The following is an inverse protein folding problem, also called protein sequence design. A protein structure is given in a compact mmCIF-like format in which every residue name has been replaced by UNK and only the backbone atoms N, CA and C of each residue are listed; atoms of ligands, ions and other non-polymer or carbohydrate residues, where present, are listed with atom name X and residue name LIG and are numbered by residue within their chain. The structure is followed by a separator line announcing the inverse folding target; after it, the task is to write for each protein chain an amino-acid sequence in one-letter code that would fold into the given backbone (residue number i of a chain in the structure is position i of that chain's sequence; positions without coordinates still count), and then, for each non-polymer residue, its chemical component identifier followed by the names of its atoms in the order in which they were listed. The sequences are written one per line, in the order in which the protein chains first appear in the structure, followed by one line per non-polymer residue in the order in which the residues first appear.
data_IF_349131443607
#
_entry.id   IF_349131443607
#
_cell.length_a   1.000
_cell.length_b   1.000
_cell.length_c   1.000
_cell.angle_alpha   90.00
_cell.angle_beta   90.00
_cell.angle_gamma   90.00
#
_symmetry.space_group_name_H-M   'P 1'
#
loop_
_entity.id
_entity.type
_entity.pdbx_description
1 polymer ?
#
# COMPACT_ATOMS: atom_id res chain seq x y z
N UNK A 1 3.96 -25.63 1.52
CA UNK A 1 3.55 -24.46 1.28
C UNK A 1 4.01 -23.29 2.40
N UNK A 2 4.63 -22.86 1.85
CA UNK A 2 5.01 -21.46 2.77
C UNK A 2 3.65 -20.22 2.63
N UNK A 3 3.68 -19.59 3.53
CA UNK A 3 2.27 -18.41 3.85
C UNK A 3 2.62 -17.40 2.53
N UNK A 4 3.64 -17.29 1.86
CA UNK A 4 3.86 -16.47 0.82
C UNK A 4 3.48 -16.95 -0.50
N UNK A 5 3.17 -18.37 -0.91
CA UNK A 5 2.89 -19.00 -1.64
C UNK A 5 1.12 -19.12 -1.60
N UNK A 6 0.95 -18.93 -0.45
CA UNK A 6 -0.95 -19.36 0.03
C UNK A 6 -1.44 -17.92 -0.15
N UNK A 7 -0.97 -17.09 0.09
CA UNK A 7 -1.23 -15.68 -0.26
C UNK A 7 -1.42 -14.81 -1.66
N UNK A 8 -0.21 -15.81 -2.53
CA UNK A 8 -0.08 -15.18 -3.73
C UNK A 8 -1.22 -16.17 -4.66
N UNK A 9 -1.84 -17.49 -4.21
CA UNK A 9 -2.52 -18.20 -4.89
C UNK A 9 -3.54 -17.69 -4.82
N UNK A 10 -3.47 -17.03 -3.39
CA UNK A 10 -5.41 -16.80 -3.33
C UNK A 10 -5.78 -15.32 -4.06
N UNK A 11 -4.61 -14.46 -3.96
CA UNK A 11 -4.96 -13.44 -4.88
C UNK A 11 -5.02 -13.40 -6.28
N UNK A 12 -4.09 -14.56 -6.99
CA UNK A 12 -4.64 -14.81 -7.90
C UNK A 12 -6.02 -15.44 -7.85
N UNK A 13 -6.41 -16.61 -7.16
CA UNK A 13 -7.79 -16.65 -7.25
C UNK A 13 -8.97 -15.84 -6.94
N UNK A 14 -8.94 -15.13 -6.47
CA UNK A 14 -9.74 -13.67 -6.27
C UNK A 14 -9.34 -12.73 -7.61
N UNK A 15 -8.71 -13.24 -8.92
CA UNK A 15 -8.84 -12.59 -10.19
C UNK A 15 -7.59 -11.54 -10.31
N UNK A 16 -6.81 -11.20 -9.35
CA UNK A 16 -5.19 -10.15 -9.58
C UNK A 16 -4.53 -11.00 -9.99
N UNK A 17 -3.35 -10.35 -10.92
CA UNK A 17 -2.28 -10.60 -10.85
C UNK A 17 -0.79 -9.85 -10.38
N UNK A 18 -0.54 -11.03 -9.20
CA UNK A 18 0.83 -10.06 -8.01
C UNK A 18 1.83 -10.38 -9.33
N UNK A 19 2.35 -9.29 -9.49
CA UNK A 19 3.73 -8.88 -10.37
C UNK A 19 4.83 -8.70 -9.13
N UNK A 20 5.85 -9.65 -9.26
CA UNK A 20 7.03 -9.52 -8.17
C UNK A 20 7.99 -8.13 -8.46
N UNK A 21 8.49 -7.07 -7.23
CA UNK A 21 9.09 -6.26 -7.20
C UNK A 21 10.07 -6.29 -6.30
N UNK A 22 11.21 -6.93 -7.06
CA UNK A 22 12.58 -7.65 -6.59
C UNK A 22 12.24 -7.89 -5.16
N UNK A 23 12.84 -7.90 -4.38
CA UNK A 23 13.30 -7.84 -2.65
C UNK A 23 12.10 -7.51 -1.88
N UNK A 24 11.25 -6.44 -2.55
CA UNK A 24 10.11 -5.86 -1.41
C UNK A 24 9.00 -6.25 -1.70
N UNK A 25 8.58 -7.08 -2.44
CA UNK A 25 7.41 -7.86 -2.35
C UNK A 25 6.44 -8.12 -3.91
N UNK A 26 5.22 -8.10 -3.69
CA UNK A 26 4.27 -8.07 -4.76
C UNK A 26 3.48 -6.95 -5.04
N UNK A 27 3.36 -6.39 -6.27
CA UNK A 27 2.48 -5.56 -6.41
C UNK A 27 1.08 -6.12 -7.01
N UNK A 28 0.29 -5.32 -7.07
CA UNK A 28 -1.44 -5.92 -7.34
C UNK A 28 -2.10 -4.87 -7.62
N UNK A 29 -2.98 -4.66 -8.76
CA UNK A 29 -3.64 -3.83 -9.05
C UNK A 29 -5.28 -4.07 -8.68
N UNK A 30 -6.18 -3.03 -7.59
CA UNK A 30 -7.61 -3.09 -7.51
C UNK A 30 -7.67 -1.76 -7.24
N UNK A 31 -8.81 -1.49 -8.73
CA UNK A 31 -9.29 -0.58 -9.16
C UNK A 31 -8.34 0.28 -9.73
N UNK A 32 -7.79 1.23 -9.41
CA UNK A 32 -7.07 2.94 -9.53
C UNK A 32 -5.64 2.65 -8.58
N UNK A 33 -5.85 2.15 -7.83
CA UNK A 33 -4.60 1.74 -6.72
C UNK A 33 -3.78 0.57 -6.54
N UNK A 34 -2.59 0.75 -6.47
CA UNK A 34 -1.67 -0.42 -6.72
C UNK A 34 -1.60 -0.29 -5.28
N UNK A 35 -1.32 -1.83 -5.19
CA UNK A 35 -1.21 -2.50 -3.42
C UNK A 35 0.31 -3.19 -3.72
N UNK A 36 0.68 -3.24 -2.41
CA UNK A 36 2.22 -4.01 -2.68
C UNK A 36 1.60 -4.94 -1.45
N UNK A 37 1.93 -6.16 -1.28
CA UNK A 37 2.21 -7.41 -0.37
C UNK A 37 3.73 -7.45 0.01
N UNK A 38 3.99 -7.22 1.08
CA UNK A 38 5.23 -7.29 1.16
C UNK A 38 5.40 -8.50 2.73
N UNK A 39 5.87 -9.29 1.82
CA UNK A 39 6.42 -10.86 2.90
C UNK A 39 7.13 -10.37 4.15
N UNK A 40 7.30 -11.52 4.99
CA UNK A 40 8.82 -11.20 5.87
C UNK A 40 9.39 -12.51 5.89
N UNK A 41 10.42 -12.69 5.62
CA UNK A 41 11.00 -13.91 5.73
C UNK A 41 11.66 -14.40 7.21
N UNK A 42 11.79 -13.52 7.87
CA UNK A 42 11.99 -13.68 9.92
C UNK A 42 10.69 -13.83 10.21
N UNK A 43 9.59 -13.69 9.91
CA UNK A 43 8.06 -13.32 10.56
C UNK A 43 7.30 -14.68 9.77
N UNK A 44 6.81 -15.67 9.63
CA UNK A 44 6.27 -16.37 8.69
C UNK A 44 4.47 -16.16 9.24
N UNK A 45 5.06 -15.71 10.16
CA UNK A 45 2.79 -15.72 10.50
C UNK A 45 3.14 -13.47 10.70
N UNK A 46 3.87 -13.37 9.94
CA UNK A 46 3.12 -11.16 9.48
C UNK A 46 2.82 -11.35 8.08
N UNK A 47 1.62 -10.61 8.35
CA UNK A 47 1.08 -10.34 6.40
C UNK A 47 0.77 -8.74 6.91
N UNK A 48 1.81 -7.99 5.76
CA UNK A 48 1.40 -6.97 5.48
C UNK A 48 1.25 -6.63 4.06
N UNK A 49 0.11 -5.83 4.03
CA UNK A 49 -0.33 -5.12 2.79
C UNK A 49 -0.36 -3.67 2.80
N UNK A 50 0.08 -2.86 1.73
CA UNK A 50 0.36 -1.39 2.13
C UNK A 50 -0.11 -0.91 0.48
N UNK A 51 -0.61 0.31 0.72
CA UNK A 51 -0.69 1.19 -0.95
C UNK A 51 0.52 1.94 -0.43
N UNK A 52 1.42 2.31 -0.93
CA UNK A 52 2.67 2.62 -1.41
C UNK A 52 2.37 4.09 -1.82
N UNK A 53 3.24 5.32 -1.54
CA UNK A 53 3.21 6.34 -1.75
C UNK A 53 1.82 7.20 -2.11
N UNK A 54 1.32 7.24 -1.25
CA UNK A 54 -0.14 8.20 -1.74
C UNK A 54 0.00 9.96 -1.34
N UNK A 55 0.92 10.01 -0.89
CA UNK A 55 1.64 11.83 -1.07
C UNK A 55 3.22 11.44 -0.68
N UNK A 56 3.43 12.67 -1.29
CA UNK A 56 5.31 13.14 -1.73
C UNK A 56 5.18 13.93 -0.42
N UNK A 57 5.72 13.97 0.97
CA UNK A 57 6.37 14.80 1.92
C UNK A 57 7.25 15.78 1.38
N UNK A 58 7.07 17.15 1.67
CA UNK A 58 8.06 17.93 1.32
C UNK A 58 8.17 18.76 2.86
N UNK A 59 9.74 19.52 2.56
CA UNK A 59 9.66 20.14 4.20
C UNK A 59 8.59 21.24 3.97
N UNK A 60 7.72 22.08 3.20
CA UNK A 60 6.75 22.73 2.67
C UNK A 60 5.25 22.28 3.30
N UNK A 61 5.21 21.14 3.20
CA UNK A 61 3.84 20.46 3.40
C UNK A 61 3.72 19.65 4.45
N UNK A 62 4.99 19.19 5.26
CA UNK A 62 5.55 18.29 6.39
C UNK A 62 4.66 18.39 7.34
N UNK A 63 3.90 19.33 7.66
CA UNK A 63 3.19 19.85 8.87
C UNK A 63 1.75 19.44 8.61
N UNK A 64 1.13 19.75 7.53
CA UNK A 64 -0.03 19.72 6.88
C UNK A 64 -0.26 18.22 6.90
N UNK A 65 0.72 17.26 6.00
CA UNK A 65 0.50 16.23 6.21
C UNK A 65 0.51 15.34 7.17
N UNK A 66 1.45 15.35 8.52
CA UNK A 66 1.68 14.80 9.44
C UNK A 66 0.06 15.23 10.16
N UNK A 67 -0.46 16.31 10.20
CA UNK A 67 -1.96 16.41 11.00
C UNK A 67 -2.78 15.57 10.20
N UNK A 68 -2.73 15.51 8.82
CA UNK A 68 -3.69 15.23 8.05
C UNK A 68 -3.47 13.52 8.53
N UNK A 69 -2.43 13.10 8.64
CA UNK A 69 -2.01 11.41 9.10
C UNK A 69 -2.54 11.16 10.29
N UNK A 70 -2.48 12.08 12.06
CA UNK A 70 -2.52 11.86 12.63
C UNK A 70 -4.60 12.21 12.90
N UNK A 71 -5.08 12.54 12.53
CA UNK A 71 -6.29 12.82 12.26
C UNK A 71 -6.97 11.57 11.44
N UNK A 72 -6.33 11.38 10.50
CA UNK A 72 -6.74 10.08 9.93
C UNK A 72 -6.56 8.60 10.62
N UNK A 73 -5.65 8.65 11.46
CA UNK A 73 -5.39 7.67 12.65
C UNK A 73 -6.34 7.81 13.58
N UNK A 74 -7.22 8.28 13.59
CA UNK A 74 -7.96 8.69 14.95
C UNK A 74 -9.27 8.52 14.13
N UNK A 75 -9.31 8.19 13.03
CA UNK A 75 -11.09 7.27 12.37
C UNK A 75 -10.83 6.30 11.92
N UNK A 76 -9.42 5.70 11.71
CA UNK A 76 -9.10 4.48 11.15
C UNK A 76 -9.20 3.27 12.05
N UNK A 77 -9.59 2.06 11.74
CA UNK A 77 -9.48 0.76 12.80
C UNK A 77 -8.34 -0.37 11.71
N UNK A 78 -7.56 -0.62 12.16
CA UNK A 78 -6.65 -1.66 11.75
C UNK A 78 -5.70 -1.37 10.88
N UNK A 79 -5.92 -0.29 10.03
CA UNK A 79 -4.69 0.74 8.55
C UNK A 79 -4.15 2.00 9.76
N UNK A 80 -2.84 1.78 9.71
CA UNK A 80 -2.39 3.03 9.51
C UNK A 80 -1.62 3.68 8.28
N UNK A 81 -1.56 5.31 8.61
CA UNK A 81 -0.76 5.89 7.43
C UNK A 81 0.49 6.59 7.67
N UNK A 82 1.28 5.90 7.30
CA UNK A 82 3.04 6.28 8.15
C UNK A 82 3.40 7.23 7.19
N UNK A 83 4.56 7.60 7.51
CA UNK A 83 5.70 8.02 6.46
C UNK A 83 6.73 6.96 6.39
N UNK A 84 6.93 6.44 5.20
CA UNK A 84 7.80 5.38 4.85
C UNK A 84 8.59 5.74 3.81
N UNK A 85 10.05 4.94 2.83
CA UNK A 85 10.64 5.39 2.25
C UNK A 85 10.98 6.97 1.45
N UNK A 86 11.50 7.83 1.57
CA UNK A 86 12.10 8.91 0.59
C UNK A 86 10.88 9.86 1.18
N UNK A 87 10.50 9.98 2.57
CA UNK A 87 9.51 11.02 2.53
C UNK A 87 8.23 10.84 2.11
N UNK A 88 7.53 9.72 1.91
CA UNK A 88 6.43 9.51 0.73
C UNK A 88 5.32 8.67 1.95
N UNK A 89 3.78 9.67 2.08
CA UNK A 89 3.07 8.56 3.25
C UNK A 89 2.16 7.53 2.56
N UNK A 90 2.75 6.47 3.21
CA UNK A 90 1.88 5.33 2.97
C UNK A 90 0.82 4.52 4.02
N UNK A 91 -0.33 3.77 3.46
CA UNK A 91 -1.54 3.69 4.39
C UNK A 91 -0.94 1.72 4.09
N UNK A 92 -1.01 1.23 5.17
CA UNK A 92 -0.72 0.40 6.01
C UNK A 92 -0.95 -1.02 6.43
N UNK A 93 -1.75 -1.87 6.20
CA UNK A 93 -2.21 -2.77 7.14
C UNK A 93 -1.49 -4.32 7.29
N UNK A 94 -1.46 -4.29 8.81
CA UNK A 94 -0.21 -5.71 9.22
C UNK A 94 -1.65 -6.54 9.72
N UNK A 95 -1.19 -7.55 9.99
CA UNK A 95 -1.46 -8.88 10.62
C UNK A 95 -1.13 -9.95 11.30
N UNK A 96 -1.25 -10.44 12.32
CA UNK A 96 -0.76 -11.84 12.37
C UNK A 96 -1.52 -12.59 12.02
N UNK A 97 -1.53 -13.54 10.76
CA UNK A 97 -1.80 -14.75 10.09
C UNK A 97 -1.49 -16.19 11.10
N UNK A 98 -2.90 -16.51 11.77
CA UNK A 98 -2.72 -17.66 12.52
C UNK A 98 -3.30 -18.75 11.89
N UNK A 99 -4.59 -18.29 10.67
CA UNK A 99 -4.88 -19.44 10.07
C UNK A 99 -5.25 -18.76 8.25
N UNK A 100 -5.58 -19.75 7.67
CA UNK A 100 -5.97 -20.01 6.54
C UNK A 100 -7.28 -19.54 5.73
N UNK A 101 -7.91 -20.35 6.85
CA UNK A 101 -8.93 -20.18 7.00
C UNK A 101 -9.94 -19.23 6.59
N UNK A 102 -10.66 -18.82 5.87
CA UNK A 102 -11.30 -17.75 5.28
C UNK A 102 -10.63 -16.71 4.75
N UNK A 103 -9.28 -16.78 4.19
CA UNK A 103 -8.15 -16.06 3.73
C UNK A 103 -8.22 -15.26 2.55
N UNK A 104 -9.86 -15.58 1.60
CA UNK A 104 -10.42 -14.67 0.73
C UNK A 104 -11.04 -13.38 1.55
N UNK A 105 -11.49 -13.34 2.36
CA UNK A 105 -12.73 -12.45 2.71
C UNK A 105 -11.67 -11.17 3.69
N UNK A 106 -10.62 -12.27 4.59
CA UNK A 106 -9.35 -11.71 5.01
C UNK A 106 -8.98 -10.32 4.06
N UNK A 107 -8.32 -10.49 2.79
CA UNK A 107 -7.39 -10.17 1.78
C UNK A 107 -8.88 -8.48 1.04
N UNK A 108 -10.02 -9.36 1.46
CA UNK A 108 -11.18 -8.61 0.61
C UNK A 108 -11.43 -7.71 1.55
N UNK A 109 -11.48 -7.36 3.25
CA UNK A 109 -11.28 -6.65 4.13
C UNK A 109 -10.09 -5.72 4.07
N UNK A 110 -8.80 -6.37 4.03
CA UNK A 110 -7.93 -5.33 4.07
C UNK A 110 -7.80 -4.50 2.48
N UNK A 111 -7.99 -5.37 1.90
CA UNK A 111 -8.13 -3.93 0.61
C UNK A 111 -9.33 -2.99 0.41
N UNK A 112 -10.27 -2.89 1.12
CA UNK A 112 -11.66 -2.18 1.59
C UNK A 112 -10.98 -1.20 2.42
N UNK A 113 -9.77 -1.86 3.32
CA UNK A 113 -9.74 -0.59 4.70
C UNK A 113 -8.75 0.21 4.46
N UNK A 114 -7.91 -0.30 3.74
CA UNK A 114 -6.36 0.64 2.73
C UNK A 114 -7.19 1.73 2.16
N UNK A 115 -8.05 1.09 0.85
CA UNK A 115 -8.77 1.92 0.15
C UNK A 115 -9.50 3.23 1.06
N UNK A 116 -10.22 2.80 2.03
CA UNK A 116 -10.71 3.99 3.37
C UNK A 116 -9.21 4.63 3.75
N UNK A 117 -8.76 4.27 4.11
CA UNK A 117 -7.57 4.67 4.48
C UNK A 117 -6.96 5.90 3.78
N UNK A 118 -6.51 5.73 2.48
CA UNK A 118 -6.57 6.04 1.04
C UNK A 118 -7.45 7.45 1.18
N UNK A 119 -8.68 7.00 1.03
CA UNK A 119 -9.63 7.95 1.09
C UNK A 119 -9.42 8.89 1.96
N UNK A 120 -9.72 8.76 2.91
CA UNK A 120 -9.89 9.45 4.23
C UNK A 120 -8.64 10.46 4.20
N UNK A 121 -7.47 9.78 4.25
CA UNK A 121 -6.08 10.86 4.12
C UNK A 121 -5.89 11.53 3.01
N UNK A 122 -6.16 11.70 1.62
CA UNK A 122 -7.00 12.33 0.98
C UNK A 122 -7.91 13.44 1.21
N UNK A 123 -8.66 12.74 1.82
CA UNK A 123 -9.95 14.13 2.29
C UNK A 123 -9.16 15.06 3.29
N UNK A 124 -8.35 14.52 4.09
CA UNK A 124 -8.09 15.57 5.17
C UNK A 124 -7.04 16.75 3.94
N UNK A 125 -6.12 16.30 3.49
CA UNK A 125 -5.26 16.78 2.79
C UNK A 125 -6.13 17.96 1.63
N UNK A 126 -6.44 17.39 0.88
CA UNK A 126 -6.94 18.27 -0.25
C UNK A 126 -8.59 18.71 0.02
N UNK A 127 -9.49 18.12 0.83
CA UNK A 127 -10.91 18.32 1.11
C UNK A 127 -11.80 17.78 0.24
N UNK A 128 -11.23 17.01 -1.14
CA UNK A 128 -11.93 16.47 -1.89
C UNK A 128 -12.05 14.99 -2.03
N UNK A 129 -12.72 14.20 -2.57
CA UNK A 129 -13.11 12.60 -2.58
C UNK A 129 -12.28 12.34 -3.61
N UNK A 130 -11.42 10.71 -2.95
CA UNK A 130 -10.94 10.01 -3.73
C UNK A 130 -11.62 10.01 -4.84
N UNK A 131 -13.05 9.92 -5.43
CA UNK A 131 -13.60 9.36 -6.44
C UNK A 131 -12.89 10.57 -7.80
N UNK A 132 -12.24 11.68 -7.39
CA UNK A 132 -12.08 12.78 -8.28
C UNK A 132 -10.99 12.94 -9.24
N UNK A 133 -10.08 11.77 -8.42
CA UNK A 133 -8.80 11.72 -8.94
C UNK A 133 -8.63 10.05 -9.94
N UNK A 134 -9.77 9.14 -9.72
CA UNK A 134 -9.86 8.03 -10.61
C UNK A 134 -10.09 8.51 -12.79
N UNK A 135 -10.73 10.00 -12.49
CA UNK A 135 -10.21 9.79 -14.22
C UNK A 135 -9.33 10.63 -14.59
N UNK A 136 -8.03 11.17 -14.13
CA UNK A 136 -7.55 11.43 -14.23
C UNK A 136 -5.82 9.95 -14.85
N UNK A 137 -6.31 9.20 -13.54
CA UNK A 137 -5.27 7.57 -13.44
C UNK A 137 -5.72 6.47 -14.84
N UNK A 138 -6.96 6.72 -15.46
CA UNK A 138 -7.23 5.63 -16.63
C UNK A 138 -6.60 6.09 -18.08
N UNK A 139 -5.72 6.83 -18.01
CA UNK A 139 -4.62 7.05 -18.94
C UNK A 139 -3.06 6.84 -18.73
N UNK A 140 -2.81 6.29 -17.76
CA UNK A 140 -1.56 5.84 -17.77
C UNK A 140 -1.19 4.51 -18.32
N UNK A 141 -0.07 4.39 -19.26
CA UNK A 141 0.66 3.39 -19.87
C UNK A 141 1.37 2.74 -18.90
N UNK A 142 1.08 1.20 -19.27
CA UNK A 142 2.12 0.53 -18.50
C UNK A 142 3.46 0.86 -18.03
N UNK A 143 4.17 1.66 -19.05
CA UNK A 143 5.48 2.36 -19.26
C UNK A 143 5.97 2.87 -17.94
N UNK A 144 4.36 3.74 -17.67
CA UNK A 144 4.55 4.51 -16.63
C UNK A 144 4.32 4.10 -15.58
N UNK A 145 3.78 3.12 -15.53
CA UNK A 145 3.47 2.51 -13.73
C UNK A 145 4.73 1.68 -13.65
N UNK A 146 5.46 1.09 -14.54
CA UNK A 146 7.18 0.39 -14.57
C UNK A 146 8.32 1.17 -14.14
N UNK A 147 7.99 2.89 -14.59
CA UNK A 147 8.72 3.76 -14.07
C UNK A 147 8.47 4.24 -13.00
N UNK A 148 7.32 4.15 -11.91
CA UNK A 148 6.85 4.22 -11.20
C UNK A 148 7.50 3.43 -9.93
N UNK A 149 6.94 2.51 -10.64
CA UNK A 149 7.85 1.20 -9.58
C UNK A 149 8.88 0.65 -9.51
N UNK A 150 10.35 1.35 -10.39
CA UNK A 150 11.27 0.93 -10.37
C UNK A 150 12.12 2.19 -9.58
N UNK A 151 11.40 3.52 -9.87
CA UNK A 151 11.68 5.15 -8.73
C UNK A 151 11.32 4.60 -7.51
N UNK A 152 10.16 3.64 -7.13
CA UNK A 152 10.22 3.23 -5.86
C UNK A 152 11.10 2.10 -5.12
N UNK A 153 11.33 1.29 -6.27
CA UNK A 153 12.66 0.53 -5.35
C UNK A 153 14.02 0.99 -5.45
N UNK A 154 14.75 1.80 -6.54
CA UNK A 154 15.57 2.56 -6.56
C UNK A 154 15.51 3.12 -4.90
N UNK A 155 14.45 4.11 -4.28
CA UNK A 155 14.21 4.70 -3.34
C UNK A 155 14.89 3.85 -2.14
N UNK A 156 14.18 2.37 -2.25
CA UNK A 156 14.31 1.66 -0.71
C UNK A 156 15.70 1.08 -0.82
N UNK A 157 16.32 0.76 -1.97
CA UNK A 157 17.53 0.66 -1.71
C UNK A 157 18.36 1.43 -1.63
N UNK A 158 18.56 2.74 -1.88
CA UNK A 158 18.82 3.54 -1.25
C UNK A 158 18.94 4.22 0.09
N UNK A 159 18.10 3.84 0.61
CA UNK A 159 17.60 4.15 1.91
C UNK A 159 18.19 2.62 2.41
N UNK A 160 18.02 1.69 2.20
CA UNK A 160 18.78 0.38 2.88
C UNK A 160 20.62 0.68 2.81
N UNK A 161 21.07 1.29 1.63
CA UNK A 161 22.50 1.51 1.89
C UNK A 161 22.83 2.03 2.89
N UNK A 162 22.22 4.04 3.27
CA UNK A 162 22.43 4.44 3.98
C UNK A 162 22.31 4.32 5.61
N UNK A 163 21.60 3.38 6.13
CA UNK A 163 21.42 2.42 7.15
C UNK A 163 22.65 1.59 7.40
#
# INVERSE_FOLDING_TARGET
MNQKEIILDQLKAMGFEPIELGDVGFVFKYEDMNYLYMPDDDDELFLRIVIPHLFEITDENRVVVLDAMHETGLMLKYAKVCIMYENAAWAIYEHRLTSTDNLAELLEHIIRVLEAAAHVFYKKINGEDFMGRSEESEDRSDEELEAELQKMLDSIEEDEVAN
#
